data_IF_569067647111
#
_entry.id   IF_569067647111
#
_cell.length_a   1.000
_cell.length_b   1.000
_cell.length_c   1.000
_cell.angle_alpha   90.00
_cell.angle_beta   90.00
_cell.angle_gamma   90.00
#
_symmetry.space_group_name_H-M   'P 1'
#
loop_
_entity.id
_entity.type
_entity.pdbx_description
1 polymer ?
#
# COMPACT_ATOMS: atom_id res chain seq x y z
N UNK A 1 3.36 -18.11 -15.32
CA UNK A 1 2.23 -18.41 -14.89
C UNK A 1 1.27 -18.96 -15.45
N UNK A 2 0.81 -19.76 -14.53
CA UNK A 2 -0.95 -20.54 -14.47
C UNK A 2 -1.74 -19.32 -15.86
N UNK A 3 -1.96 -20.14 -17.14
CA UNK A 3 -2.72 -19.26 -17.53
C UNK A 3 -4.36 -19.73 -17.67
N UNK A 4 -5.34 -18.66 -17.24
CA UNK A 4 -7.00 -18.57 -17.32
C UNK A 4 -7.66 -18.11 -18.18
N UNK A 5 -8.59 -19.04 -18.98
CA UNK A 5 -9.86 -18.03 -19.77
C UNK A 5 -10.12 -16.55 -18.96
N UNK A 6 -10.03 -15.54 -19.72
CA UNK A 6 -10.43 -14.41 -19.45
C UNK A 6 -12.36 -14.53 -20.13
N UNK A 7 -12.87 -13.34 -19.51
CA UNK A 7 -14.38 -13.36 -20.34
C UNK A 7 -14.39 -13.17 -21.50
N UNK A 8 -13.65 -13.37 -22.32
CA UNK A 8 -13.48 -13.63 -24.04
C UNK A 8 -12.92 -14.55 -24.29
N UNK A 9 -12.79 -15.65 -23.27
CA UNK A 9 -12.37 -17.72 -24.26
C UNK A 9 -10.40 -17.32 -24.02
N UNK A 10 -9.97 -15.90 -24.31
CA UNK A 10 -8.43 -15.79 -24.31
C UNK A 10 -7.67 -16.15 -22.90
N UNK A 11 -6.63 -17.04 -23.35
CA UNK A 11 -5.60 -17.54 -22.06
C UNK A 11 -4.84 -15.94 -22.21
N UNK A 12 -4.94 -15.73 -20.38
CA UNK A 12 -4.23 -14.73 -20.14
C UNK A 12 -3.54 -15.42 -18.64
N UNK A 13 -2.28 -14.86 -18.70
CA UNK A 13 -1.34 -14.83 -17.03
C UNK A 13 -2.65 -14.74 -16.00
N UNK A 14 -2.50 -15.52 -14.96
CA UNK A 14 -3.42 -15.51 -14.00
C UNK A 14 -2.44 -14.09 -13.38
N UNK A 15 -3.42 -12.88 -12.56
CA UNK A 15 -2.93 -11.62 -12.01
C UNK A 15 -2.11 -12.09 -10.80
N UNK A 16 -1.41 -11.55 -10.43
CA UNK A 16 -0.70 -11.76 -9.12
C UNK A 16 -1.58 -12.15 -7.57
N UNK A 17 -2.45 -11.13 -7.51
CA UNK A 17 -3.43 -11.05 -6.39
C UNK A 17 -3.96 -13.11 -6.00
N UNK A 18 -4.65 -13.31 -7.35
CA UNK A 18 -5.51 -14.90 -7.09
C UNK A 18 -3.92 -15.80 -6.74
N UNK A 19 -2.63 -15.66 -7.67
CA UNK A 19 -1.81 -16.76 -7.95
C UNK A 19 -0.95 -16.35 -6.39
N UNK A 20 -1.21 -15.54 -5.58
CA UNK A 20 -0.58 -15.29 -3.99
C UNK A 20 -2.11 -16.17 -3.15
N UNK A 21 -2.68 -16.12 -3.35
CA UNK A 21 -4.11 -17.09 -2.63
C UNK A 21 -3.70 -18.31 -2.97
N UNK A 22 -3.98 -18.72 -4.52
CA UNK A 22 -3.88 -20.07 -4.63
C UNK A 22 -2.49 -20.47 -3.53
N UNK A 23 -1.46 -19.97 -4.06
CA UNK A 23 -0.39 -20.51 -3.39
C UNK A 23 -0.24 -20.72 -1.74
N UNK A 24 -0.87 -19.51 -1.07
CA UNK A 24 -0.97 -19.39 -0.03
C UNK A 24 -2.24 -20.37 0.82
N UNK A 25 -3.20 -20.79 -0.05
CA UNK A 25 -4.16 -21.62 -0.04
C UNK A 25 -3.49 -23.35 0.24
N UNK A 26 -3.09 -23.21 -1.04
CA UNK A 26 -1.96 -25.13 -1.04
C UNK A 26 -1.40 -25.44 -0.01
N UNK A 27 -0.36 -24.26 0.42
CA UNK A 27 0.44 -24.19 2.08
C UNK A 27 0.00 -24.40 3.15
N UNK A 28 -1.16 -24.00 3.28
CA UNK A 28 -2.19 -24.22 4.33
C UNK A 28 -2.67 -25.76 3.92
N UNK A 29 -3.16 -26.11 3.23
CA UNK A 29 -3.64 -27.07 2.89
C UNK A 29 -2.54 -28.37 3.14
N UNK A 30 -0.92 -28.12 2.58
CA UNK A 30 -0.53 -29.06 3.28
C UNK A 30 -0.15 -29.32 4.50
N UNK A 31 0.64 -28.01 5.54
CA UNK A 31 0.50 -27.93 6.51
C UNK A 31 -0.72 -28.33 7.30
N UNK A 32 -1.99 -28.79 7.14
CA UNK A 32 -2.97 -29.11 8.15
C UNK A 32 -2.58 -30.88 7.96
N UNK A 33 -2.58 -31.12 6.62
CA UNK A 33 -2.36 -32.63 6.21
C UNK A 33 -1.08 -33.18 6.33
N UNK A 34 0.10 -32.77 6.30
CA UNK A 34 1.39 -33.22 6.95
C UNK A 34 1.77 -32.89 8.68
N UNK A 35 0.84 -32.27 9.25
CA UNK A 35 1.59 -31.35 10.62
C UNK A 35 -0.24 -32.18 11.26
N UNK A 36 -1.46 -33.03 11.02
CA UNK A 36 -2.67 -33.56 11.19
C UNK A 36 -3.23 -32.14 12.41
N UNK A 37 -2.76 -30.76 12.10
CA UNK A 37 -3.67 -29.53 12.90
C UNK A 37 -5.36 -29.94 12.48
N UNK A 38 -5.79 -30.00 14.16
CA UNK A 38 -7.08 -29.57 14.14
C UNK A 38 -8.13 -28.41 13.41
N UNK A 39 -8.60 -28.92 12.49
CA UNK A 39 -9.27 -27.04 11.85
C UNK A 39 -9.68 -26.40 12.93
N UNK A 40 -10.58 -26.86 13.94
CA UNK A 40 -11.55 -26.05 14.75
C UNK A 40 -10.14 -25.30 15.58
N UNK A 41 -8.99 -25.45 15.71
CA UNK A 41 -8.12 -25.27 16.39
C UNK A 41 -7.56 -24.05 15.60
N UNK A 42 -7.33 -24.14 14.31
CA UNK A 42 -6.96 -23.23 13.74
C UNK A 42 -7.95 -21.54 13.99
N UNK A 43 -9.22 -21.71 13.71
CA UNK A 43 -10.36 -21.06 13.92
C UNK A 43 -10.58 -20.33 14.80
N UNK A 44 -10.09 -21.09 15.60
CA UNK A 44 -10.07 -20.40 17.41
C UNK A 44 -9.24 -19.83 18.00
N UNK A 45 -7.82 -19.89 17.65
CA UNK A 45 -6.76 -19.24 17.28
C UNK A 45 -6.69 -17.79 17.57
N UNK A 46 -5.95 -17.30 18.35
CA UNK A 46 -6.12 -15.98 18.42
C UNK A 46 -5.66 -15.26 16.83
N UNK A 47 -4.71 -15.57 16.62
CA UNK A 47 -4.18 -15.17 15.53
C UNK A 47 -5.48 -15.17 14.05
N UNK A 48 -6.10 -16.31 13.72
CA UNK A 48 -7.40 -16.18 13.10
C UNK A 48 -8.38 -15.20 13.42
N UNK A 49 -8.67 -14.89 14.50
CA UNK A 49 -9.76 -13.89 15.41
C UNK A 49 -9.34 -12.69 15.20
N UNK A 50 -7.89 -12.38 15.45
CA UNK A 50 -7.25 -11.21 15.42
C UNK A 50 -7.85 -10.54 13.86
N UNK A 51 -6.80 -11.01 12.58
CA UNK A 51 -6.81 -10.99 11.03
C UNK A 51 -8.41 -11.21 11.03
N UNK A 52 -9.28 -11.52 11.37
CA UNK A 52 -10.72 -11.52 10.80
C UNK A 52 -11.37 -10.20 11.42
N UNK A 53 -11.34 -10.06 12.45
CA UNK A 53 -11.14 -8.22 13.04
C UNK A 53 -10.40 -7.35 12.26
N UNK A 54 -9.79 -7.92 12.22
CA UNK A 54 -8.83 -6.87 11.38
C UNK A 54 -9.55 -6.73 9.74
N UNK A 55 -9.51 -7.26 9.26
CA UNK A 55 -10.46 -7.03 7.66
C UNK A 55 -11.63 -6.48 7.54
N UNK A 56 -12.86 -7.23 8.63
CA UNK A 56 -13.90 -6.68 8.46
C UNK A 56 -13.71 -4.94 9.08
N UNK A 57 -13.03 -4.72 10.75
CA UNK A 57 -12.63 -3.22 10.62
C UNK A 57 -12.04 -2.42 9.44
N UNK A 58 -10.88 -2.98 8.98
CA UNK A 58 -10.44 -2.28 7.05
C UNK A 58 -11.17 -1.66 6.13
N UNK A 59 -12.36 -2.79 5.99
CA UNK A 59 -13.17 -2.93 4.82
C UNK A 59 -14.34 -1.79 4.49
N UNK A 60 -14.68 -1.19 5.85
CA UNK A 60 -15.54 0.26 5.78
C UNK A 60 -14.34 0.80 5.53
N UNK A 61 -13.40 1.73 6.23
CA UNK A 61 -12.84 2.55 6.19
C UNK A 61 -12.37 2.67 4.84
N UNK A 62 -11.32 1.73 4.33
CA UNK A 62 -11.08 1.64 2.99
C UNK A 62 -11.78 1.39 1.96
N UNK A 63 -13.33 1.39 1.59
CA UNK A 63 -14.27 0.94 1.26
C UNK A 63 -14.95 2.48 0.48
N UNK A 64 -15.11 3.26 2.11
CA UNK A 64 -15.34 4.79 1.82
C UNK A 64 -13.97 5.74 1.42
N UNK A 65 -12.94 5.50 1.74
CA UNK A 65 -12.07 6.25 1.44
C UNK A 65 -11.76 5.95 -0.39
N UNK A 66 -11.69 4.79 -0.90
CA UNK A 66 -11.52 4.51 -1.90
C UNK A 66 -12.64 5.25 -2.77
N UNK A 67 -13.74 5.26 -2.32
CA UNK A 67 -14.65 5.23 -3.28
C UNK A 67 -15.24 7.18 -3.12
N UNK A 68 -14.45 7.54 -2.20
CA UNK A 68 -14.00 9.53 -2.01
C UNK A 68 -13.12 9.47 -2.95
N UNK A 69 -11.81 9.21 -3.07
CA UNK A 69 -10.49 9.17 -3.73
C UNK A 69 -10.81 9.17 -5.10
N UNK A 70 -11.38 8.04 -5.61
CA UNK A 70 -11.74 7.52 -6.57
C UNK A 70 -12.72 8.46 -7.56
N UNK A 71 -14.20 8.76 -7.07
CA UNK A 71 -14.35 10.21 -7.28
C UNK A 71 -13.70 11.04 -8.01
N UNK A 72 -12.55 11.45 -7.09
CA UNK A 72 -11.84 13.31 -7.25
C UNK A 72 -10.61 12.81 -7.54
N UNK A 73 -10.03 11.02 -8.17
CA UNK A 73 -8.88 11.11 -8.41
C UNK A 73 -8.48 11.96 -9.27
N UNK A 74 -9.15 12.36 -10.70
CA UNK A 74 -8.96 13.08 -11.58
C UNK A 74 -8.77 14.49 -11.65
N UNK A 75 -9.41 15.08 -10.24
CA UNK A 75 -9.25 16.63 -10.22
C UNK A 75 -8.10 16.61 -9.42
N UNK A 76 -7.97 15.84 -8.16
CA UNK A 76 -6.41 15.69 -7.78
C UNK A 76 -5.51 15.69 -9.12
N UNK A 77 -5.63 14.68 -9.70
CA UNK A 77 -4.34 14.96 -10.86
C UNK A 77 -4.08 16.14 -11.61
N UNK A 78 -5.50 16.86 -12.03
CA UNK A 78 -5.29 18.36 -12.39
C UNK A 78 -4.29 19.27 -11.69
N UNK A 79 -5.45 19.45 -10.31
CA UNK A 79 -4.98 20.37 -9.32
C UNK A 79 -3.20 20.01 -8.92
N UNK A 80 -3.26 18.85 -8.66
CA UNK A 80 -1.41 18.38 -7.87
C UNK A 80 -0.46 18.15 -8.69
N UNK A 81 -0.88 18.56 -10.38
CA UNK A 81 0.34 18.72 -11.56
C UNK A 81 0.34 19.52 -12.19
N UNK A 82 -0.37 20.81 -11.42
CA UNK A 82 -0.27 22.49 -11.52
C UNK A 82 0.76 23.02 -10.46
N UNK A 83 0.92 22.28 -9.54
CA UNK A 83 1.19 22.60 -8.04
C UNK A 83 2.78 22.30 -8.44
N UNK A 84 2.68 20.65 -9.09
CA UNK A 84 4.21 20.73 -9.51
C UNK A 84 5.07 21.36 -10.60
N UNK A 85 4.23 22.23 -11.60
CA UNK A 85 5.06 22.71 -12.60
C UNK A 85 5.25 23.92 -11.46
N UNK A 86 3.80 24.74 -11.18
CA UNK A 86 4.43 26.06 -10.24
C UNK A 86 5.75 26.11 -9.25
N UNK A 87 5.81 24.52 -8.25
CA UNK A 87 7.06 24.15 -7.18
C UNK A 87 7.33 22.69 -7.61
N UNK A 88 8.58 22.23 -8.15
CA UNK A 88 9.13 20.97 -8.68
C UNK A 88 9.49 20.40 -7.19
N UNK A 89 9.78 20.91 -6.17
CA UNK A 89 10.21 20.38 -5.38
C UNK A 89 9.02 19.58 -4.11
N UNK A 90 7.53 20.24 -5.06
CA UNK A 90 6.53 19.26 -4.20
C UNK A 90 6.35 17.87 -4.89
N UNK A 91 7.11 17.43 -5.90
CA UNK A 91 6.72 16.23 -6.42
C UNK A 91 6.79 14.96 -5.13
N UNK A 92 7.50 14.77 -4.87
CA UNK A 92 7.29 14.03 -3.76
C UNK A 92 6.28 14.15 -2.68
N UNK A 93 5.82 14.78 -2.79
CA UNK A 93 4.35 15.49 -1.85
C UNK A 93 2.90 14.58 -1.97
N UNK A 94 3.65 15.27 -3.45
CA UNK A 94 2.24 14.86 -4.62
C UNK A 94 2.20 13.53 -4.50
N UNK A 95 3.51 13.11 -4.72
CA UNK A 95 3.63 11.11 -5.32
C UNK A 95 2.99 10.45 -3.60
N UNK A 96 3.84 11.09 -2.11
CA UNK A 96 3.10 10.66 -0.97
C UNK A 96 1.62 10.74 -1.02
N UNK A 97 0.99 11.65 -1.40
CA UNK A 97 -0.39 11.68 -1.34
C UNK A 97 -1.26 10.82 -2.33
N UNK A 98 -0.81 10.77 -3.23
CA UNK A 98 -1.91 10.34 -4.32
C UNK A 98 -1.41 8.79 -4.31
N UNK A 99 -0.41 8.23 -3.58
CA UNK A 99 0.25 6.73 -3.40
C UNK A 99 -0.89 6.61 -2.38
N UNK A 100 -1.30 7.31 -1.10
CA UNK A 100 -2.67 6.84 0.10
C UNK A 100 -3.64 7.15 -0.73
N UNK A 101 -3.84 8.30 -1.72
CA UNK A 101 -5.34 8.26 -2.45
C UNK A 101 -6.07 6.73 -2.94
N UNK A 102 -4.37 6.31 -3.96
CA UNK A 102 -4.63 4.91 -4.66
C UNK A 102 -4.40 3.77 -3.80
N UNK A 103 -4.12 3.73 -2.66
CA UNK A 103 -3.81 2.27 -1.64
C UNK A 103 -2.82 1.79 -2.87
N UNK A 104 -1.71 1.82 -3.66
CA UNK A 104 -1.22 1.41 -4.25
C UNK A 104 0.22 1.71 -4.99
N UNK A 105 1.61 1.94 -4.69
CA UNK A 105 2.76 2.14 -4.71
C UNK A 105 2.91 2.06 -6.59
N UNK A 106 2.91 1.07 -7.01
CA UNK A 106 2.58 0.72 -8.47
C UNK A 106 1.79 1.88 -9.23
N UNK A 107 -0.03 1.57 -8.67
CA UNK A 107 -0.44 2.39 -9.62
C UNK A 107 0.07 3.93 -9.50
N UNK A 108 0.48 4.19 -7.95
CA UNK A 108 0.53 6.02 -7.95
C UNK A 108 1.95 5.93 -8.96
N UNK A 109 3.21 5.62 -8.82
CA UNK A 109 4.16 5.69 -9.89
C UNK A 109 3.45 5.90 -11.10
N UNK A 110 3.00 4.75 -11.73
CA UNK A 110 2.06 4.37 -12.92
C UNK A 110 1.20 6.32 -13.24
N UNK A 111 0.77 6.34 -12.27
CA UNK A 111 0.21 8.39 -12.67
C UNK A 111 0.96 9.15 -12.62
N UNK A 112 1.92 9.03 -11.72
CA UNK A 112 2.89 10.22 -11.25
C UNK A 112 3.60 10.55 -12.11
N UNK A 113 4.80 9.22 -12.47
CA UNK A 113 6.02 10.02 -12.91
C UNK A 113 5.73 10.08 -14.14
N UNK A 114 5.17 9.69 -14.99
CA UNK A 114 4.73 10.37 -16.49
C UNK A 114 4.36 11.64 -16.44
N UNK A 115 3.49 12.16 -15.56
CA UNK A 115 2.88 13.37 -15.49
C UNK A 115 3.85 14.25 -14.98
N UNK A 116 4.87 13.87 -13.79
CA UNK A 116 6.26 14.29 -13.78
C UNK A 116 6.55 14.95 -14.43
N UNK A 117 7.50 13.77 -15.45
CA UNK A 117 8.24 13.46 -16.39
C UNK A 117 7.31 14.79 -17.75
N UNK A 118 6.35 14.87 -17.84
CA UNK A 118 5.69 15.43 -19.15
C UNK A 118 5.57 17.10 -18.64
N UNK A 119 5.78 18.01 -17.09
CA UNK A 119 5.62 19.03 -17.10
C UNK A 119 7.33 19.48 -16.93
N UNK A 120 8.27 18.16 -17.04
CA UNK A 120 9.77 18.81 -16.85
C UNK A 120 10.26 18.43 -15.69
N UNK A 121 9.81 17.71 -14.62
CA UNK A 121 10.42 17.31 -13.20
C UNK A 121 11.66 16.75 -14.50
N UNK A 122 12.87 16.89 -13.33
CA UNK A 122 14.33 16.32 -13.54
C UNK A 122 13.99 14.67 -13.35
N UNK A 123 14.20 13.83 -14.18
CA UNK A 123 14.08 12.25 -14.36
C UNK A 123 15.06 11.75 -12.64
N UNK A 124 16.03 12.49 -12.65
CA UNK A 124 17.00 11.88 -11.06
C UNK A 124 16.12 12.52 -9.93
N UNK A 125 15.75 13.42 -9.85
CA UNK A 125 14.33 13.98 -8.79
C UNK A 125 13.51 13.01 -8.47
N UNK A 126 12.94 12.35 -10.09
CA UNK A 126 11.96 11.73 -10.09
C UNK A 126 12.36 10.07 -9.04
N UNK A 127 13.49 9.67 -10.22
CA UNK A 127 14.05 8.65 -8.58
C UNK A 127 14.57 8.61 -7.31
N UNK A 128 15.03 9.91 -7.27
CA UNK A 128 15.50 10.50 -5.63
C UNK A 128 14.18 9.91 -4.95
N UNK A 129 13.31 10.36 -5.76
CA UNK A 129 11.91 10.40 -4.63
C UNK A 129 10.81 8.97 -4.53
N UNK A 130 11.27 8.56 -5.25
CA UNK A 130 10.55 6.76 -5.47
C UNK A 130 10.20 6.48 -4.39
N UNK A 131 10.51 5.97 -2.72
CA UNK A 131 10.35 5.85 -1.69
C UNK A 131 9.14 6.37 -1.07
N UNK A 132 8.81 8.17 -1.65
CA UNK A 132 8.09 8.77 -1.23
C UNK A 132 6.09 8.35 -1.84
N UNK A 133 6.23 7.04 -2.83
CA UNK A 133 5.24 6.60 -2.64
C UNK A 133 5.23 5.26 -1.56
N UNK A 134 5.90 5.14 -0.55
CA UNK A 134 5.24 4.40 0.37
C UNK A 134 4.10 5.24 1.71
N UNK A 135 2.96 5.41 1.00
CA UNK A 135 2.21 6.00 2.33
C UNK A 135 1.07 5.45 2.70
N UNK A 136 1.47 4.29 2.47
CA UNK A 136 0.10 3.23 2.70
C UNK A 136 -0.53 3.42 4.62
N UNK A 137 0.20 3.55 5.51
CA UNK A 137 0.31 3.65 6.65
C UNK A 137 -0.27 5.25 7.03
N UNK A 138 -0.47 5.81 6.06
CA UNK A 138 -0.89 7.27 6.81
C UNK A 138 -2.44 7.26 7.28
N UNK A 139 -3.27 6.64 6.32
CA UNK A 139 -4.41 5.56 6.78
C UNK A 139 -4.46 4.33 7.30
N UNK A 140 -4.10 3.71 8.25
CA UNK A 140 -4.33 2.31 9.01
C UNK A 140 -6.25 1.47 8.00
N UNK A 141 -5.99 1.68 6.85
CA UNK A 141 -6.77 1.16 5.90
C UNK A 141 -6.13 -0.48 5.34
N UNK A 142 -4.98 -0.85 5.40
CA UNK A 142 -4.07 -2.08 5.07
C UNK A 142 -4.56 -3.02 6.46
N UNK A 143 -4.70 -4.15 6.28
CA UNK A 143 -4.93 -5.15 7.14
C UNK A 143 -3.97 -5.88 7.76
N UNK A 144 -2.56 -5.49 7.26
CA UNK A 144 -1.33 -5.76 8.10
C UNK A 144 -1.42 -4.68 9.30
N UNK A 145 -1.97 -3.44 9.31
CA UNK A 145 -1.95 -2.58 10.53
C UNK A 145 -2.37 -2.75 11.41
N UNK A 146 -3.83 -3.41 11.27
CA UNK A 146 -4.66 -3.63 12.38
C UNK A 146 -4.05 -4.77 12.89
N UNK A 147 -4.10 -6.18 11.84
CA UNK A 147 -3.43 -7.30 12.51
C UNK A 147 -1.69 -7.24 13.41
N UNK A 148 -1.46 -6.46 13.14
CA UNK A 148 -0.01 -5.63 13.66
C UNK A 148 -1.01 -5.32 15.36
N UNK A 149 -1.42 -4.54 15.00
CA UNK A 149 -2.60 -4.11 16.48
C UNK A 149 -2.85 -5.22 17.26
N UNK A 150 -3.69 -6.18 16.35
CA UNK A 150 -4.17 -7.38 16.79
C UNK A 150 -3.48 -8.26 17.53
N UNK A 151 -2.15 -8.36 17.08
CA UNK A 151 -1.42 -9.42 17.92
C UNK A 151 -0.26 -8.89 18.76
N UNK A 152 -0.48 -7.79 19.13
CA UNK A 152 0.80 -6.73 19.95
C UNK A 152 -0.17 -7.17 21.58
N UNK A 153 1.28 -8.14 21.75
CA UNK A 153 0.68 -8.20 22.98
C UNK A 153 1.33 -7.44 24.41
N UNK A 154 2.16 -6.21 23.84
CA UNK A 154 3.19 -5.29 24.73
C UNK A 154 1.84 -4.09 24.40
N UNK A 155 0.52 -3.90 23.58
CA UNK A 155 0.38 -2.91 23.68
C UNK A 155 0.33 -1.40 23.05
N UNK A 156 2.01 -1.58 22.57
CA UNK A 156 2.34 -0.50 22.39
C UNK A 156 2.17 0.35 21.07
N UNK A 157 1.24 -0.67 19.94
CA UNK A 157 0.59 -0.33 18.65
C UNK A 157 -0.64 -0.23 19.29
N UNK A 158 -1.47 1.06 18.41
CA UNK A 158 -2.46 1.70 18.32
C UNK A 158 -2.92 2.15 17.91
N UNK A 159 -4.66 2.47 17.83
CA UNK A 159 -5.28 3.59 17.16
C UNK A 159 -5.85 4.35 18.32
N UNK A 160 -5.70 5.73 18.23
CA UNK A 160 -6.16 6.76 19.01
C UNK A 160 -7.05 7.55 18.75
N UNK A 161 -7.49 8.96 19.79
CA UNK A 161 -9.04 9.33 19.06
C UNK A 161 -9.76 9.43 17.81
N UNK A 162 -8.28 9.02 16.63
CA UNK A 162 -8.36 9.58 15.40
C UNK A 162 -7.91 8.68 14.85
N UNK A 163 -8.45 8.40 13.07
CA UNK A 163 -7.90 7.35 12.02
C UNK A 163 -6.23 7.60 12.06
N UNK A 164 -6.05 8.80 11.91
CA UNK A 164 -4.56 9.14 11.24
C UNK A 164 -3.69 9.30 12.84
N UNK A 165 -4.19 9.00 13.99
CA UNK A 165 -3.34 9.06 15.31
C UNK A 165 -3.20 7.45 15.41
N UNK A 166 -2.26 6.73 14.81
CA UNK A 166 -1.80 5.58 14.97
C UNK A 166 -0.47 5.61 15.48
N UNK A 167 -0.20 4.35 16.05
CA UNK A 167 1.48 4.13 16.46
C UNK A 167 2.45 4.22 15.53
N UNK A 168 1.77 3.44 14.02
CA UNK A 168 2.55 3.88 13.18
C UNK A 168 2.93 5.28 12.05
N UNK A 169 2.47 6.04 12.48
CA UNK A 169 2.37 7.57 11.55
C UNK A 169 4.16 8.10 11.94
N UNK A 170 4.40 7.93 13.09
CA UNK A 170 5.83 8.26 13.41
C UNK A 170 6.96 7.64 12.56
N UNK A 171 6.89 6.45 12.70
CA UNK A 171 7.67 5.21 11.97
C UNK A 171 7.81 4.99 10.47
N UNK A 172 6.77 5.51 10.23
CA UNK A 172 6.29 5.59 8.63
C UNK A 172 7.06 6.90 8.13
N UNK A 173 6.70 8.08 8.91
CA UNK A 173 7.50 9.44 8.34
C UNK A 173 9.10 9.47 8.01
N UNK A 174 9.10 8.52 9.46
CA UNK A 174 11.05 8.65 9.83
C UNK A 174 11.30 7.99 8.22
N UNK A 175 11.17 6.64 8.11
CA UNK A 175 11.36 5.66 7.19
C UNK A 175 11.10 6.29 5.61
N UNK A 176 10.31 7.10 5.53
CA UNK A 176 9.53 7.64 4.10
C UNK A 176 10.75 8.37 4.03
N UNK A 177 10.84 9.58 4.70
CA UNK A 177 11.99 10.84 5.03
C UNK A 177 13.39 10.48 4.64
N UNK A 178 14.19 9.34 5.74
CA UNK A 178 15.39 8.98 5.48
C UNK A 178 15.28 8.61 4.23
N UNK A 179 14.56 7.42 3.62
CA UNK A 179 14.81 6.84 2.16
C UNK A 179 15.02 7.87 1.00
N UNK A 180 13.93 8.92 1.28
CA UNK A 180 14.01 9.73 0.18
C UNK A 180 15.66 10.54 0.61
N UNK A 181 15.79 11.18 1.66
CA UNK A 181 17.13 11.55 1.50
C UNK A 181 17.82 11.18 1.60
N UNK A 182 18.13 9.44 2.03
CA UNK A 182 19.61 8.80 1.31
C UNK A 182 19.19 8.57 -0.34
N UNK A 183 18.04 8.41 -0.93
CA UNK A 183 17.57 8.39 -2.10
C UNK A 183 17.89 9.62 -2.97
N UNK A 184 17.74 10.83 -2.92
CA UNK A 184 18.28 11.87 -3.04
C UNK A 184 19.89 12.20 -2.98
N UNK A 185 20.68 12.16 -1.91
CA UNK A 185 22.18 11.55 -2.20
C UNK A 185 22.91 10.15 -3.12
N UNK A 186 21.96 9.54 -3.15
CA UNK A 186 23.13 8.44 -3.42
C UNK A 186 22.08 8.93 -5.24
N UNK A 187 21.20 9.53 -5.80
CA UNK A 187 21.07 9.49 -7.06
C UNK A 187 21.71 10.61 -7.76
N UNK A 188 22.36 11.98 -6.88
CA UNK A 188 22.92 12.68 -7.31
C UNK A 188 24.82 11.99 -6.66
N UNK A 189 25.14 11.16 -6.11
CA UNK A 189 26.24 10.40 -6.38
C UNK A 189 26.92 9.42 -7.61
N UNK A 190 26.00 9.06 -8.05
CA UNK A 190 26.02 8.31 -9.04
C UNK A 190 25.45 8.57 -10.59
N UNK A 191 25.24 9.58 -10.80
CA UNK A 191 24.60 10.37 -11.97
C UNK A 191 24.51 12.33 -11.80
#
# INVERSE_FOLDING_TARGET
MPLVPNAKGLWKPLSMTPTIQIAMLVMAALILLVCKVKVSDVTSGSVFKSGMIAVVSVYGVAWMAETYFGAYIPQFKTTLSSVVVEHPWTYALVLFIISKLVNSQAAALAIVVPMGLSVGVDPLIVLSFVPACYAYFVLPTYPSDLACIGFDRSGTTRIGKFVINHSFIIPGIIGVFTSCVVGYFIAHALF
#
